data_IF_041645500285
#
_entry.id   IF_041645500285
#
_cell.length_a   1.000
_cell.length_b   1.000
_cell.length_c   1.000
_cell.angle_alpha   90.00
_cell.angle_beta   90.00
_cell.angle_gamma   90.00
#
_symmetry.space_group_name_H-M   'P 1'
#
loop_
_entity.id
_entity.type
_entity.pdbx_description
1 polymer ?
#
# COMPACT_ATOMS: atom_id res chain seq x y z
N UNK A 1 8.24 2.23 6.92
CA UNK A 1 8.64 1.42 5.81
C UNK A 1 8.40 1.70 4.36
N UNK A 2 9.72 1.66 3.72
CA UNK A 2 9.24 2.98 2.45
C UNK A 2 8.80 1.60 1.27
N UNK A 3 7.73 2.13 0.79
CA UNK A 3 6.84 1.33 0.01
C UNK A 3 6.38 2.39 -1.32
N UNK A 4 6.47 1.54 -2.17
CA UNK A 4 5.95 2.41 -3.63
C UNK A 4 4.31 1.60 -3.88
N UNK A 5 3.38 2.75 -4.03
CA UNK A 5 2.26 2.54 -4.33
C UNK A 5 2.29 3.00 -5.86
N UNK A 6 1.19 2.18 -6.87
CA UNK A 6 1.56 2.09 -8.43
C UNK A 6 -0.02 1.22 -8.64
N UNK A 7 -0.36 1.28 -9.67
CA UNK A 7 -1.42 0.87 -10.74
C UNK A 7 -0.25 -0.28 -11.56
N UNK A 8 -0.77 -1.52 -11.59
CA UNK A 8 -0.77 -2.17 -12.57
C UNK A 8 -1.13 -2.26 -13.57
N UNK A 9 -1.14 -3.41 -15.23
CA UNK A 9 -1.64 -2.82 -16.17
C UNK A 9 -3.37 -3.45 -16.40
N UNK A 10 -3.19 -3.86 -15.05
CA UNK A 10 -4.94 -4.35 -15.22
C UNK A 10 -5.78 -3.44 -14.62
N UNK A 11 -5.12 -2.05 -13.55
CA UNK A 11 -5.65 -1.43 -12.93
C UNK A 11 -5.57 -1.23 -11.59
N UNK A 12 -5.05 -2.69 -10.93
CA UNK A 12 -4.92 -2.93 -9.44
C UNK A 12 -4.50 -1.96 -8.89
N UNK A 13 -4.31 -1.31 -7.53
CA UNK A 13 -3.37 -1.15 -6.92
C UNK A 13 -2.28 -2.27 -6.05
N UNK A 14 -0.87 -1.63 -6.52
CA UNK A 14 0.05 -2.64 -5.92
C UNK A 14 1.38 -1.78 -5.41
N UNK A 15 1.40 -2.97 -4.15
CA UNK A 15 2.60 -2.40 -3.40
C UNK A 15 3.64 -3.24 -3.71
N UNK A 16 5.05 -2.02 -3.78
CA UNK A 16 6.54 -2.48 -4.17
C UNK A 16 6.98 -2.09 -2.98
N UNK A 17 7.57 -2.95 -2.41
CA UNK A 17 8.59 -2.95 -1.43
C UNK A 17 10.22 -3.24 -1.31
N UNK A 18 10.73 -2.54 -2.14
CA UNK A 18 12.35 -2.45 -2.59
C UNK A 18 13.14 -2.97 -1.77
N UNK A 19 12.73 -2.94 -0.30
CA UNK A 19 13.80 -3.35 0.73
C UNK A 19 14.12 -5.16 0.52
N UNK A 20 12.84 -5.55 0.06
CA UNK A 20 11.83 -6.94 0.23
C UNK A 20 12.14 -7.90 -1.15
N UNK A 21 12.01 -7.00 -2.03
CA UNK A 21 12.07 -7.35 -3.57
C UNK A 21 10.84 -7.72 -3.56
N UNK A 22 10.30 -7.18 -3.11
CA UNK A 22 8.34 -7.94 -2.78
C UNK A 22 7.18 -6.92 -3.68
N UNK A 23 6.45 -7.49 -4.22
CA UNK A 23 5.33 -7.39 -4.92
C UNK A 23 3.91 -7.06 -4.86
N UNK A 24 2.96 -6.86 -4.44
CA UNK A 24 1.76 -7.12 -4.31
C UNK A 24 0.18 -6.42 -4.12
N UNK A 25 -0.57 -7.26 -4.92
CA UNK A 25 -1.77 -6.24 -4.94
C UNK A 25 -2.60 -5.84 -3.37
N UNK A 26 -3.14 -4.79 -3.29
CA UNK A 26 -4.19 -4.58 -2.36
C UNK A 26 -5.16 -5.36 -2.88
N UNK A 27 -5.77 -5.85 -1.94
CA UNK A 27 -6.89 -6.85 -1.91
C UNK A 27 -7.99 -6.17 -1.29
N UNK A 28 -7.56 -5.70 0.12
CA UNK A 28 -8.72 -4.85 0.37
C UNK A 28 -7.99 -3.19 1.54
N UNK A 29 -8.87 -2.42 1.05
CA UNK A 29 -8.83 -0.84 2.00
C UNK A 29 -9.80 -1.25 3.26
N UNK A 30 -9.10 -0.40 4.15
CA UNK A 30 -9.70 -0.01 5.27
C UNK A 30 -9.09 1.17 5.56
N UNK A 31 -10.68 2.14 5.95
CA UNK A 31 -9.79 3.39 6.51
C UNK A 31 -10.10 3.18 8.38
N UNK A 32 -9.29 3.54 8.89
CA UNK A 32 -9.07 3.63 10.18
C UNK A 32 -8.52 4.78 11.38
N UNK A 33 -8.83 5.04 12.19
CA UNK A 33 -8.02 6.26 13.50
C UNK A 33 -6.48 6.09 12.80
N UNK A 34 -5.49 5.25 12.41
CA UNK A 34 -4.33 4.86 11.89
C UNK A 34 -4.58 5.30 10.16
N UNK A 35 -5.56 5.86 9.86
CA UNK A 35 -5.48 6.26 8.90
C UNK A 35 -5.83 5.10 7.80
N UNK A 36 -5.95 4.67 6.42
CA UNK A 36 -5.60 4.26 5.47
C UNK A 36 -4.78 2.68 5.81
N UNK A 37 -5.62 1.69 5.68
CA UNK A 37 -4.99 0.10 5.79
C UNK A 37 -5.24 -0.46 4.43
N UNK A 38 -4.14 -0.60 3.88
CA UNK A 38 -4.43 -1.74 3.07
C UNK A 38 -3.67 -3.46 3.26
N UNK A 39 -4.65 -4.76 3.17
CA UNK A 39 -4.50 -5.78 2.65
C UNK A 39 -4.16 -6.52 1.52
N UNK A 40 -2.79 -6.82 1.38
CA UNK A 40 -1.88 -7.36 0.37
C UNK A 40 -2.43 -9.05 -0.13
N UNK A 41 -2.66 -9.46 -0.67
CA UNK A 41 -2.80 -10.33 -1.28
C UNK A 41 -1.94 -11.55 -0.45
N UNK A 42 -0.72 -11.67 -0.08
CA UNK A 42 0.01 -12.03 0.59
C UNK A 42 -0.63 -12.35 2.30
N UNK A 43 -1.47 -11.23 3.00
CA UNK A 43 -2.29 -11.66 4.07
C UNK A 43 -1.38 -10.23 4.60
N UNK A 44 -0.45 -9.37 4.08
CA UNK A 44 0.46 -8.52 4.71
C UNK A 44 -0.60 -6.74 4.88
N UNK A 45 -0.57 -6.55 6.28
CA UNK A 45 -1.42 -5.54 6.80
C UNK A 45 -0.66 -4.25 6.71
N UNK A 46 -0.58 -2.86 5.83
CA UNK A 46 0.17 -1.75 5.87
C UNK A 46 -0.74 -0.81 5.87
N UNK A 47 -0.54 -0.01 7.02
CA UNK A 47 -1.36 1.42 7.40
C UNK A 47 -0.59 2.22 7.34
N UNK A 48 -1.16 3.18 6.37
CA UNK A 48 -0.84 4.80 6.03
C UNK A 48 -2.04 6.21 6.91
N UNK A 49 -1.08 6.61 7.75
CA UNK A 49 -1.54 7.35 8.36
C UNK A 49 -1.94 9.11 7.63
N UNK A 50 -1.11 9.28 6.51
CA UNK A 50 -1.12 10.35 6.15
C UNK A 50 -1.19 10.39 4.64
N UNK A 51 -2.09 9.14 3.97
CA UNK A 51 -2.38 9.50 2.38
C UNK A 51 -2.73 10.04 2.05
N UNK A 52 -2.82 10.88 0.51
CA UNK A 52 -3.42 11.90 0.31
C UNK A 52 -5.03 11.36 -0.64
N UNK A 53 -5.68 12.05 -1.12
CA UNK A 53 -7.08 11.87 -1.78
C UNK A 53 -7.20 12.94 -2.53
N UNK A 54 -7.04 13.24 -3.67
CA UNK A 54 -6.25 11.80 -4.59
C UNK A 54 -6.01 11.84 -4.00
N UNK A 55 -5.33 9.90 -4.39
CA UNK A 55 -3.82 9.29 -5.29
C UNK A 55 -3.47 10.08 -6.32
N UNK A 56 -2.41 10.17 -6.68
CA UNK A 56 -1.32 10.58 -7.25
C UNK A 56 -0.38 9.51 -7.68
N UNK A 57 -0.37 8.55 -8.42
CA UNK A 57 0.71 7.23 -8.56
C UNK A 57 1.31 7.34 -9.67
N UNK A 58 2.77 6.80 -10.09
CA UNK A 58 3.20 6.11 -9.25
C UNK A 58 3.68 6.80 -8.09
N UNK A 59 3.33 6.81 -6.70
CA UNK A 59 4.09 7.50 -5.48
C UNK A 59 4.69 6.58 -4.58
N UNK A 60 6.04 6.67 -3.94
CA UNK A 60 6.95 6.10 -2.30
C UNK A 60 6.25 7.00 -1.51
N UNK A 61 5.55 6.18 -0.49
CA UNK A 61 5.23 6.60 0.89
C UNK A 61 5.87 5.54 2.12
N UNK A 62 5.86 6.00 3.52
CA UNK A 62 6.16 5.54 4.43
C UNK A 62 5.24 4.86 4.61
N UNK A 63 4.72 3.43 5.78
CA UNK A 63 3.50 2.09 5.50
C UNK A 63 4.49 1.70 6.84
N UNK A 64 3.39 1.37 8.07
CA UNK A 64 3.76 0.76 8.76
C UNK A 64 3.57 -0.51 8.80
N UNK A 65 3.64 -1.90 8.95
CA UNK A 65 3.42 -3.39 8.92
C UNK A 65 2.89 -3.63 9.64
N UNK A 66 1.71 -3.95 10.17
CA UNK A 66 0.81 -4.17 11.14
C UNK A 66 0.69 -5.82 11.42
N UNK A 67 0.98 -7.08 9.92
CA UNK A 67 0.87 -7.91 10.10
C UNK A 67 1.73 -8.74 9.43
#
# INVERSE_FOLDING_TARGET
MKVMLRRNNAGNLVVYVAKKDLEEEVVKETEGSEGKIFTLANGWELAFPNLPDPLVLPQTFEAKRLA
#
